data_IF_872873747520
#
_entry.id   IF_872873747520
#
_cell.length_a   1.000
_cell.length_b   1.000
_cell.length_c   1.000
_cell.angle_alpha   90.00
_cell.angle_beta   90.00
_cell.angle_gamma   90.00
#
_symmetry.space_group_name_H-M   'P 1'
#
loop_
_entity.id
_entity.type
_entity.pdbx_description
1 polymer ?
#
# COMPACT_ATOMS: atom_id res chain seq x y z
N UNK A 1 8.53 0.12 -26.30
CA UNK A 1 8.09 0.40 -27.29
C UNK A 1 6.68 -0.01 -27.60
N UNK A 2 5.54 0.69 -28.08
CA UNK A 2 4.07 0.36 -28.11
C UNK A 2 3.38 0.08 -26.76
N UNK A 3 3.13 0.76 -25.90
CA UNK A 3 2.25 1.43 -24.57
C UNK A 3 0.77 1.22 -25.35
N UNK A 4 0.54 0.02 -24.27
CA UNK A 4 -0.97 -0.11 -24.57
C UNK A 4 -1.94 0.25 -23.10
N UNK A 5 -2.01 1.78 -23.61
CA UNK A 5 -2.60 2.74 -23.24
C UNK A 5 -4.47 2.06 -23.11
N UNK A 6 -4.87 1.43 -22.15
CA UNK A 6 -6.43 1.35 -22.15
C UNK A 6 -6.77 2.66 -21.76
N UNK A 7 -7.10 3.10 -23.48
CA UNK A 7 -8.00 4.18 -23.65
C UNK A 7 -9.28 4.39 -23.47
N UNK A 8 -9.79 4.52 -22.78
CA UNK A 8 -11.61 4.84 -21.98
C UNK A 8 -11.59 6.64 -22.93
N UNK A 9 -11.28 6.65 -23.97
CA UNK A 9 -11.39 7.78 -25.02
C UNK A 9 -12.72 8.30 -24.63
N UNK A 10 -13.18 9.64 -23.89
CA UNK A 10 -14.31 9.57 -23.66
C UNK A 10 -14.02 11.87 -23.56
N UNK A 11 -12.99 12.25 -24.39
CA UNK A 11 -12.91 13.68 -24.80
C UNK A 11 -14.27 15.01 -24.39
N UNK A 12 -14.13 15.80 -23.11
CA UNK A 12 -15.31 15.91 -23.10
C UNK A 12 -14.70 17.50 -23.01
N UNK A 13 -15.55 18.11 -24.49
CA UNK A 13 -14.88 19.71 -24.19
C UNK A 13 -15.86 20.72 -23.18
N UNK A 14 -15.17 21.44 -23.02
CA UNK A 14 -15.08 22.47 -21.80
C UNK A 14 -16.37 23.15 -22.33
N UNK A 15 -17.33 22.91 -21.52
CA UNK A 15 -18.47 24.21 -21.35
C UNK A 15 -19.83 23.49 -21.37
N UNK A 16 -20.38 22.21 -21.14
CA UNK A 16 -21.66 21.90 -20.60
C UNK A 16 -21.91 20.80 -19.80
N UNK A 17 -22.13 21.33 -18.58
CA UNK A 17 -22.50 20.60 -17.34
C UNK A 17 -23.91 19.02 -18.11
N UNK A 18 -23.25 18.08 -17.58
CA UNK A 18 -24.09 17.12 -18.54
C UNK A 18 -25.64 17.14 -18.02
N UNK A 19 -26.03 16.78 -18.86
CA UNK A 19 -27.73 16.43 -17.84
C UNK A 19 -27.52 15.09 -17.12
N UNK A 20 -28.22 15.13 -16.00
CA UNK A 20 -28.10 14.18 -14.70
C UNK A 20 -29.05 12.99 -15.77
N UNK A 21 -28.67 11.63 -15.65
CA UNK A 21 -29.49 10.65 -15.94
C UNK A 21 -30.52 10.05 -15.23
N UNK A 22 -31.33 9.47 -15.25
CA UNK A 22 -32.50 9.07 -14.60
C UNK A 22 -32.00 8.68 -13.33
N UNK A 23 -30.78 7.50 -13.61
CA UNK A 23 -29.84 6.70 -12.60
C UNK A 23 -29.41 7.60 -11.76
N UNK A 24 -29.21 9.09 -12.01
CA UNK A 24 -28.41 9.85 -11.12
C UNK A 24 -28.92 10.45 -9.84
N UNK A 25 -30.02 10.57 -9.94
CA UNK A 25 -31.29 10.92 -9.17
C UNK A 25 -31.67 10.24 -8.22
N UNK A 26 -32.05 8.86 -8.29
CA UNK A 26 -31.99 7.76 -7.59
C UNK A 26 -30.68 7.28 -6.74
N UNK A 27 -29.41 7.59 -7.51
CA UNK A 27 -28.28 7.29 -6.94
C UNK A 27 -28.11 8.68 -6.20
N UNK A 28 -28.27 10.03 -5.75
CA UNK A 28 -28.04 10.94 -5.11
C UNK A 28 -29.22 10.30 -4.13
N UNK A 29 -30.46 10.42 -4.22
CA UNK A 29 -31.49 9.93 -2.80
C UNK A 29 -30.49 9.07 -2.09
N UNK A 30 -30.15 7.59 -2.53
CA UNK A 30 -29.64 6.92 -2.11
C UNK A 30 -28.32 7.00 -1.25
N UNK A 31 -27.85 7.86 -1.80
CA UNK A 31 -26.08 8.38 -1.33
C UNK A 31 -26.61 9.46 0.25
N UNK A 32 -27.48 10.24 -0.59
CA UNK A 32 -27.87 11.37 0.82
C UNK A 32 -28.10 10.58 1.61
N UNK A 33 -29.63 9.35 1.89
CA UNK A 33 -30.10 9.02 2.87
C UNK A 33 -28.88 8.28 3.70
N UNK A 34 -27.73 7.87 2.85
CA UNK A 34 -26.09 7.20 3.93
C UNK A 34 -25.87 8.45 4.59
N UNK A 35 -25.67 9.50 4.00
CA UNK A 35 -24.93 10.67 4.69
C UNK A 35 -25.73 10.83 5.84
N UNK A 36 -27.15 11.15 5.85
CA UNK A 36 -28.04 11.22 6.92
C UNK A 36 -27.60 10.27 8.19
N UNK A 37 -26.72 9.00 8.43
CA UNK A 37 -26.46 8.50 9.51
C UNK A 37 -25.62 9.10 9.97
N UNK A 38 -24.40 9.10 9.08
CA UNK A 38 -23.22 10.05 10.26
C UNK A 38 -23.36 10.94 11.30
N UNK A 39 -22.58 10.64 12.11
CA UNK A 39 -23.04 10.84 13.70
C UNK A 39 -21.91 11.67 14.15
N UNK A 40 -20.17 11.57 13.60
CA UNK A 40 -19.07 12.13 13.96
C UNK A 40 -18.33 12.38 12.51
N UNK A 41 -17.80 13.83 13.21
CA UNK A 41 -17.54 15.27 12.18
C UNK A 41 -18.54 15.70 11.43
N UNK A 42 -18.12 16.72 10.47
CA UNK A 42 -19.39 17.42 9.88
C UNK A 42 -18.90 17.01 8.71
N UNK A 43 -19.90 16.80 7.17
CA UNK A 43 -20.00 16.67 5.75
C UNK A 43 -20.71 18.03 5.32
N UNK A 44 -20.12 18.74 4.53
CA UNK A 44 -20.48 19.79 3.94
C UNK A 44 -20.85 19.47 2.77
N UNK A 45 -21.61 19.25 1.68
CA UNK A 45 -22.06 18.98 0.26
C UNK A 45 -22.68 20.25 -0.53
N UNK A 46 -21.56 20.86 -1.63
CA UNK A 46 -22.22 21.26 -1.93
C UNK A 46 -22.91 20.69 -3.76
N UNK A 47 -23.62 21.43 -4.00
CA UNK A 47 -23.97 20.65 -5.44
C UNK A 47 -24.92 21.62 -5.63
N UNK A 48 -24.31 22.04 -6.88
CA UNK A 48 -24.27 23.56 -7.82
C UNK A 48 -24.95 24.37 -6.55
N UNK A 49 -26.38 25.04 -6.66
CA UNK A 49 -26.63 26.32 -5.51
C UNK A 49 -26.87 25.71 -3.92
N UNK A 50 -27.32 24.17 -4.08
CA UNK A 50 -27.43 23.47 -3.25
C UNK A 50 -26.14 23.50 -2.19
N UNK A 51 -26.58 23.47 -0.62
CA UNK A 51 -25.69 22.90 0.08
C UNK A 51 -26.14 22.40 1.23
N UNK A 52 -26.01 21.36 1.59
CA UNK A 52 -26.14 20.11 2.38
C UNK A 52 -25.31 19.60 3.24
N UNK A 53 -25.52 19.48 5.26
CA UNK A 53 -24.86 19.35 5.74
C UNK A 53 -25.00 18.21 6.46
N UNK A 54 -24.15 17.25 6.83
CA UNK A 54 -24.41 15.92 7.42
C UNK A 54 -23.33 15.57 8.62
N UNK A 55 -24.05 15.11 9.87
CA UNK A 55 -23.26 14.52 10.94
C UNK A 55 -23.12 16.17 11.91
N UNK A 56 -22.32 16.14 13.01
CA UNK A 56 -21.63 16.92 13.31
C UNK A 56 -20.49 16.76 13.88
N UNK A 57 -19.70 18.17 14.40
CA UNK A 57 -18.48 17.83 15.00
C UNK A 57 -18.55 17.10 16.39
N UNK A 58 -17.41 16.12 16.86
CA UNK A 58 -17.73 15.57 18.31
C UNK A 58 -15.74 15.50 18.95
N UNK A 59 -15.67 15.19 19.60
CA UNK A 59 -14.44 15.11 20.53
C UNK A 59 -13.87 13.97 19.47
N UNK A 60 -14.33 12.61 19.47
CA UNK A 60 -14.28 11.41 18.08
C UNK A 60 -13.63 11.84 16.78
N UNK A 61 -14.00 13.12 16.01
CA UNK A 61 -14.08 13.37 14.94
C UNK A 61 -14.41 14.07 15.34
N UNK A 62 -12.73 15.57 15.08
CA UNK A 62 -13.62 17.35 14.64
C UNK A 62 -13.27 17.69 13.63
N UNK A 63 -13.39 16.84 12.53
CA UNK A 63 -13.64 17.09 11.49
C UNK A 63 -14.60 17.70 10.88
N UNK A 64 -14.52 19.04 9.65
CA UNK A 64 -15.17 19.57 8.70
C UNK A 64 -14.71 19.75 7.62
N UNK A 65 -15.49 18.36 6.48
CA UNK A 65 -15.29 18.52 5.69
C UNK A 65 -16.07 19.10 4.36
N UNK A 66 -15.61 19.63 3.07
CA UNK A 66 -16.71 20.05 2.22
C UNK A 66 -16.16 19.40 0.88
N UNK A 67 -17.07 18.43 0.64
CA UNK A 67 -17.12 18.45 -1.13
C UNK A 67 -17.76 19.55 -2.23
N UNK A 68 -17.17 19.65 -3.29
CA UNK A 68 -17.77 19.91 -4.47
C UNK A 68 -18.29 19.28 -5.22
N UNK A 69 -19.62 18.91 -5.90
CA UNK A 69 -19.79 18.39 -6.80
C UNK A 69 -19.89 18.70 -8.27
N UNK A 70 -18.97 18.63 -9.24
CA UNK A 70 -18.94 19.13 -10.17
C UNK A 70 -19.18 18.08 -11.56
N UNK A 71 -19.92 16.84 -11.69
CA UNK A 71 -20.57 16.31 -12.08
C UNK A 71 -22.08 15.65 -11.56
N UNK A 72 -22.66 15.22 -11.93
CA UNK A 72 -24.02 14.50 -11.39
C UNK A 72 -24.07 12.98 -11.59
N UNK A 73 -22.54 12.30 -12.23
CA UNK A 73 -22.46 11.44 -12.33
C UNK A 73 -21.64 10.72 -11.25
N UNK A 74 -21.28 11.67 -10.55
CA UNK A 74 -20.50 11.22 -8.98
C UNK A 74 -21.42 10.29 -7.62
N UNK A 75 -22.84 11.12 -8.47
CA UNK A 75 -23.93 9.71 -7.39
C UNK A 75 -23.84 8.27 -7.66
N UNK A 76 -24.36 8.43 -9.22
CA UNK A 76 -23.78 6.77 -9.64
C UNK A 76 -22.77 5.74 -9.25
N UNK A 77 -21.73 6.70 -9.39
CA UNK A 77 -20.69 6.45 -9.18
C UNK A 77 -20.02 5.73 -7.65
N UNK A 78 -20.32 6.61 -7.11
CA UNK A 78 -20.59 5.80 -5.33
C UNK A 78 -21.25 5.24 -5.23
N UNK A 79 -22.43 4.89 -5.83
CA UNK A 79 -23.53 4.50 -5.17
C UNK A 79 -24.01 3.38 -5.73
N UNK A 80 -22.97 2.48 -6.69
CA UNK A 80 -22.66 1.82 -7.94
C UNK A 80 -21.21 1.12 -7.84
N UNK A 81 -20.41 2.02 -7.14
CA UNK A 81 -19.11 1.54 -7.21
C UNK A 81 -18.22 1.70 -5.66
N UNK A 82 -19.33 2.07 -4.84
CA UNK A 82 -18.55 2.36 -3.08
C UNK A 82 -17.04 2.80 -3.60
N UNK A 83 -16.22 2.68 -2.97
CA UNK A 83 -15.32 2.81 -2.76
C UNK A 83 -14.11 3.09 -4.16
N UNK A 84 -14.14 2.16 -4.65
CA UNK A 84 -13.74 2.35 -6.26
C UNK A 84 -14.68 3.14 -7.14
N UNK A 85 -15.41 3.38 -7.11
CA UNK A 85 -16.52 4.47 -7.53
C UNK A 85 -16.39 6.15 -7.03
N UNK A 86 -15.85 5.77 -5.87
CA UNK A 86 -15.70 7.31 -5.53
C UNK A 86 -14.13 7.53 -5.97
N UNK A 87 -13.17 6.60 -5.89
CA UNK A 87 -11.82 7.03 -6.66
C UNK A 87 -11.76 7.08 -8.18
N UNK A 88 -12.69 6.04 -8.43
CA UNK A 88 -12.61 6.77 -10.26
C UNK A 88 -13.54 8.35 -10.16
N UNK A 89 -14.62 8.32 -10.02
CA UNK A 89 -15.50 9.99 -9.62
C UNK A 89 -13.94 10.54 -9.75
N UNK A 90 -13.69 10.55 -8.24
CA UNK A 90 -12.16 11.44 -8.33
C UNK A 90 -11.38 12.06 -9.42
N UNK A 91 -10.95 10.43 -10.39
CA UNK A 91 -10.17 10.76 -10.79
C UNK A 91 -10.40 11.27 -12.54
N UNK A 92 -11.64 11.22 -12.65
CA UNK A 92 -12.46 11.74 -13.53
C UNK A 92 -13.06 13.45 -13.20
N UNK A 93 -12.48 13.84 -12.45
CA UNK A 93 -12.82 15.02 -11.58
C UNK A 93 -14.48 15.46 -11.44
N UNK A 94 -15.21 14.53 -10.91
CA UNK A 94 -16.85 14.81 -10.71
C UNK A 94 -16.62 15.45 -9.38
N UNK A 95 -16.14 14.89 -8.55
CA UNK A 95 -15.64 15.89 -7.16
C UNK A 95 -14.57 16.62 -6.78
N UNK A 96 -14.53 17.40 -6.14
CA UNK A 96 -13.54 18.08 -5.15
C UNK A 96 -13.75 17.93 -4.40
N UNK A 97 -12.29 17.94 -2.95
CA UNK A 97 -12.72 18.25 -1.53
C UNK A 97 -11.53 19.40 -1.18
N UNK A 98 -11.57 20.46 -0.15
CA UNK A 98 -10.89 20.76 0.58
C UNK A 98 -9.66 19.88 1.52
N UNK A 99 -10.17 18.78 1.83
CA UNK A 99 -9.03 17.61 2.67
C UNK A 99 -9.48 16.25 2.30
N UNK A 100 -8.50 15.57 1.39
CA UNK A 100 -9.27 14.31 1.28
C UNK A 100 -8.79 13.11 1.95
N UNK A 101 -7.71 13.40 2.27
CA UNK A 101 -7.16 12.68 3.78
C UNK A 101 -8.49 12.33 5.04
N UNK A 102 -8.55 13.88 5.36
CA UNK A 102 -9.70 14.36 6.36
C UNK A 102 -11.34 13.44 5.81
N UNK A 103 -11.51 13.24 4.79
CA UNK A 103 -13.10 12.58 3.99
C UNK A 103 -12.76 11.07 4.72
N UNK A 104 -11.45 10.80 4.11
CA UNK A 104 -11.19 9.39 4.16
C UNK A 104 -11.58 8.95 5.43
N UNK A 105 -10.65 9.41 6.98
CA UNK A 105 -10.98 9.70 8.13
C UNK A 105 -12.40 9.86 8.95
N UNK A 106 -13.22 11.03 8.27
CA UNK A 106 -14.23 11.21 8.57
C UNK A 106 -15.40 9.77 8.27
N UNK A 107 -14.82 9.31 6.96
CA UNK A 107 -15.68 8.21 6.82
C UNK A 107 -15.58 6.65 7.60
N UNK A 108 -14.28 6.72 8.16
CA UNK A 108 -13.68 5.78 9.00
C UNK A 108 -14.49 6.02 10.11
N UNK A 109 -14.61 7.17 10.80
CA UNK A 109 -15.17 7.47 12.06
C UNK A 109 -16.74 7.19 12.39
N UNK A 110 -17.06 6.92 11.04
CA UNK A 110 -18.50 6.51 10.72
C UNK A 110 -18.52 5.28 9.78
N UNK A 111 -17.88 4.08 10.39
CA UNK A 111 -17.77 3.12 9.78
C UNK A 111 -18.97 2.04 9.01
N UNK A 112 -20.29 2.47 10.01
CA UNK A 112 -21.18 1.89 9.62
C UNK A 112 -22.02 2.74 8.41
N UNK A 113 -21.69 4.20 8.53
CA UNK A 113 -22.08 4.60 6.94
C UNK A 113 -21.54 3.89 5.52
N UNK A 114 -19.82 3.81 5.88
CA UNK A 114 -18.79 3.28 5.06
C UNK A 114 -19.51 1.30 4.33
N UNK A 115 -19.96 0.82 5.42
CA UNK A 115 -20.15 -0.35 5.50
C UNK A 115 -21.28 -0.81 4.79
N UNK A 116 -22.49 0.55 4.69
CA UNK A 116 -23.69 0.78 3.89
C UNK A 116 -23.43 1.23 2.58
N UNK A 117 -22.58 1.90 2.26
CA UNK A 117 -22.45 1.76 0.91
C UNK A 117 -21.99 0.90 0.32
N UNK A 118 -21.01 0.46 0.41
CA UNK A 118 -20.73 -0.77 -0.37
C UNK A 118 -21.35 -2.11 -0.09
N UNK A 119 -22.27 -2.25 0.89
CA UNK A 119 -23.36 -3.38 0.59
C UNK A 119 -24.47 -2.97 -0.06
N UNK A 120 -24.71 -1.66 -0.53
CA UNK A 120 -26.09 -1.70 -0.69
C UNK A 120 -25.88 -1.45 -2.44
N UNK A 121 -26.33 -0.34 -3.35
CA UNK A 121 -26.39 -0.59 -4.68
C UNK A 121 -24.88 -1.13 -4.94
N UNK A 122 -23.63 -0.76 -4.52
CA UNK A 122 -22.68 -1.51 -4.82
C UNK A 122 -22.25 -2.89 -4.72
N UNK A 123 -23.39 -3.69 -4.41
CA UNK A 123 -23.19 -5.06 -4.25
C UNK A 123 -23.39 -5.78 -5.57
N UNK A 124 -24.37 -5.22 -6.21
CA UNK A 124 -24.37 -5.37 -7.14
C UNK A 124 -23.11 -5.56 -9.03
N UNK A 125 -22.31 -5.12 -8.30
CA UNK A 125 -21.01 -5.21 -9.52
C UNK A 125 -19.97 -6.17 -8.37
N UNK A 126 -20.05 -6.42 -7.25
CA UNK A 126 -19.12 -7.38 -6.39
C UNK A 126 -18.82 -8.66 -7.37
N UNK A 127 -19.65 -9.32 -8.04
CA UNK A 127 -19.25 -10.29 -8.84
C UNK A 127 -18.64 -10.39 -9.80
N UNK A 128 -18.55 -9.00 -11.06
CA UNK A 128 -17.28 -8.61 -11.91
C UNK A 128 -16.67 -8.41 -11.25
N UNK A 129 -16.56 -7.63 -9.89
CA UNK A 129 -14.97 -6.99 -9.50
C UNK A 129 -14.24 -8.51 -9.12
N UNK A 130 -14.75 -9.76 -8.24
CA UNK A 130 -14.30 -10.68 -8.24
C UNK A 130 -13.98 -11.86 -8.99
N UNK A 131 -14.24 -11.83 -10.26
CA UNK A 131 -14.20 -12.04 -11.35
C UNK A 131 -12.80 -11.15 -12.13
N UNK A 132 -12.67 -10.22 -12.09
CA UNK A 132 -11.56 -9.58 -12.36
C UNK A 132 -10.08 -9.84 -11.08
N UNK A 133 -10.46 -9.71 -10.06
CA UNK A 133 -9.33 -9.72 -9.23
C UNK A 133 -8.99 -11.64 -9.25
N UNK A 134 -9.63 -12.39 -9.46
CA UNK A 134 -9.36 -13.86 -9.74
C UNK A 134 -8.73 -14.17 -10.43
N UNK A 135 -8.79 -13.12 -12.24
CA UNK A 135 -7.71 -13.40 -13.29
C UNK A 135 -6.29 -12.77 -12.73
N UNK A 136 -5.99 -11.79 -11.43
CA UNK A 136 -4.67 -11.36 -11.54
C UNK A 136 -4.41 -11.80 -10.06
N UNK A 137 -4.74 -13.61 -9.93
CA UNK A 137 -4.02 -13.81 -8.91
C UNK A 137 -2.51 -14.16 -9.03
N UNK A 138 -1.91 -14.44 -8.11
CA UNK A 138 -0.25 -14.15 -7.64
C UNK A 138 0.36 -15.32 -7.70
N UNK A 139 -0.15 -16.38 -8.82
CA UNK A 139 0.89 -17.39 -9.43
C UNK A 139 2.03 -16.87 -9.96
N UNK A 140 2.98 -17.82 -10.32
CA UNK A 140 4.37 -17.29 -10.51
C UNK A 140 4.41 -16.30 -12.17
N UNK A 141 3.53 -16.47 -12.79
CA UNK A 141 3.14 -16.11 -14.06
C UNK A 141 2.53 -14.58 -13.71
N UNK A 142 1.25 -15.17 -12.75
CA UNK A 142 0.73 -13.77 -12.22
C UNK A 142 1.21 -12.62 -11.97
N UNK A 143 2.38 -12.98 -10.75
CA UNK A 143 3.17 -12.10 -9.46
C UNK A 143 3.77 -11.61 -10.42
N UNK A 144 4.40 -11.75 -11.66
CA UNK A 144 5.27 -11.12 -12.68
C UNK A 144 4.48 -10.06 -13.51
N UNK A 145 3.12 -10.79 -13.77
CA UNK A 145 2.72 -9.09 -14.47
C UNK A 145 1.98 -8.16 -13.55
N UNK A 146 1.74 -8.87 -12.24
CA UNK A 146 1.10 -7.74 -11.73
C UNK A 146 1.77 -7.01 -10.79
N UNK A 147 3.13 -7.12 -10.66
CA UNK A 147 4.16 -6.60 -10.49
C UNK A 147 4.80 -5.54 -11.58
N UNK A 148 5.02 -6.39 -12.82
CA UNK A 148 5.39 -5.19 -13.65
C UNK A 148 4.45 -3.95 -14.00
N UNK A 149 2.98 -4.29 -14.02
CA UNK A 149 2.15 -3.51 -14.69
C UNK A 149 2.01 -2.25 -13.08
N UNK A 150 2.66 -2.52 -11.80
CA UNK A 150 2.68 -1.40 -11.02
C UNK A 150 4.26 -0.85 -11.29
N UNK A 151 5.36 -1.31 -11.33
CA UNK A 151 6.64 -0.77 -11.30
C UNK A 151 6.94 -0.56 -13.22
N UNK A 152 6.32 -0.11 -13.99
CA UNK A 152 6.16 -0.18 -14.95
C UNK A 152 5.77 1.60 -14.94
N UNK A 153 5.31 1.77 -14.39
CA UNK A 153 5.08 3.31 -13.95
C UNK A 153 6.49 4.27 -14.54
N UNK A 154 7.47 3.43 -14.58
CA UNK A 154 8.79 4.08 -14.30
C UNK A 154 9.59 4.66 -13.23
N UNK A 155 11.13 4.33 -13.24
CA UNK A 155 11.94 4.63 -11.99
C UNK A 155 12.06 6.16 -11.98
N UNK A 156 11.50 7.00 -12.96
CA UNK A 156 11.79 8.24 -12.66
C UNK A 156 10.29 8.90 -11.69
N UNK A 157 9.36 8.08 -12.27
CA UNK A 157 7.92 8.31 -10.86
C UNK A 157 8.48 8.61 -9.74
N UNK A 158 9.14 7.16 -9.16
CA UNK A 158 9.51 6.75 -7.80
C UNK A 158 10.48 7.67 -7.55
N UNK A 159 11.66 8.01 -8.16
CA UNK A 159 12.49 8.81 -7.80
C UNK A 159 11.88 10.19 -7.36
N UNK A 160 10.98 10.39 -7.85
CA UNK A 160 10.72 12.04 -8.10
C UNK A 160 9.60 12.18 -6.19
N UNK A 161 9.04 10.93 -6.22
CA UNK A 161 8.32 10.58 -4.64
C UNK A 161 9.17 10.00 -3.66
N UNK A 162 10.12 9.15 -3.90
CA UNK A 162 10.85 8.80 -2.60
C UNK A 162 11.69 9.40 -1.96
N UNK A 163 12.74 9.11 -1.56
CA UNK A 163 13.89 9.91 -0.72
C UNK A 163 14.67 9.05 -1.61
N UNK A 164 15.98 9.24 -1.55
CA UNK A 164 17.30 8.70 -1.48
C UNK A 164 17.81 7.19 -1.50
N UNK A 165 17.02 6.62 -0.29
CA UNK A 165 17.15 5.60 -0.12
C UNK A 165 15.94 4.78 -1.03
N UNK A 166 15.30 5.32 -1.97
CA UNK A 166 14.14 4.36 -2.46
C UNK A 166 13.15 3.67 -2.25
N UNK A 167 12.99 3.76 -0.86
CA UNK A 167 12.27 2.87 -0.40
C UNK A 167 10.68 2.93 -0.41
N UNK A 168 10.00 2.29 -0.95
CA UNK A 168 8.86 2.18 -0.78
C UNK A 168 7.89 1.63 -0.35
N UNK A 169 8.23 1.74 1.28
CA UNK A 169 7.38 1.12 2.41
C UNK A 169 7.40 1.79 3.89
N UNK A 170 6.60 1.64 4.90
CA UNK A 170 6.62 2.98 5.89
C UNK A 170 8.23 3.08 6.65
N UNK A 171 7.94 4.70 6.84
CA UNK A 171 9.85 4.97 7.63
C UNK A 171 9.30 4.85 8.53
N UNK A 172 10.09 5.44 9.33
CA UNK A 172 10.36 5.58 10.96
C UNK A 172 10.06 7.28 11.94
N UNK A 173 9.49 7.70 12.17
CA UNK A 173 9.76 9.10 12.31
C UNK A 173 9.65 9.29 14.33
N UNK A 174 11.19 9.22 14.60
CA UNK A 174 10.84 9.18 15.80
C UNK A 174 10.85 10.62 16.78
N UNK A 175 11.56 11.87 15.67
CA UNK A 175 10.98 13.17 16.17
C UNK A 175 10.66 13.86 15.55
N UNK A 176 9.30 14.72 15.16
CA UNK A 176 8.25 15.17 14.44
C UNK A 176 9.42 16.15 13.16
N UNK A 177 11.09 16.25 13.37
CA UNK A 177 11.43 17.00 12.69
C UNK A 177 12.10 16.33 11.49
N UNK A 178 11.87 15.41 11.29
CA UNK A 178 12.91 13.95 11.11
C UNK A 178 12.44 14.41 9.30
N UNK A 179 13.40 14.36 8.49
CA UNK A 179 13.15 14.40 7.11
C UNK A 179 12.98 13.03 6.75
N UNK A 180 12.22 12.38 5.72
CA UNK A 180 11.97 11.62 4.87
C UNK A 180 13.35 10.33 4.85
N UNK A 181 13.79 10.77 4.09
CA UNK A 181 15.25 10.64 4.51
C UNK A 181 15.74 9.53 5.77
N UNK A 182 15.92 10.61 6.68
CA UNK A 182 16.44 10.49 8.37
C UNK A 182 15.26 9.43 8.95
N UNK A 183 14.45 9.52 8.12
CA UNK A 183 12.94 8.41 8.94
C UNK A 183 13.45 6.98 8.44
N UNK A 184 13.72 7.00 7.00
CA UNK A 184 13.99 5.73 6.10
C UNK A 184 14.68 4.83 6.70
N UNK A 185 15.89 5.78 7.13
CA UNK A 185 17.36 5.53 7.68
C UNK A 185 17.49 4.86 8.59
N UNK A 186 16.84 5.33 10.11
CA UNK A 186 16.11 5.18 11.09
C UNK A 186 16.08 3.45 11.09
N UNK A 187 14.66 3.54 10.19
CA UNK A 187 13.56 2.52 10.05
C UNK A 187 14.95 1.30 9.88
N UNK A 188 15.41 1.20 8.46
CA UNK A 188 16.75 0.57 7.80
C UNK A 188 17.37 -0.16 8.67
N UNK A 189 18.12 0.90 10.16
CA UNK A 189 18.98 0.94 10.78
C UNK A 189 18.19 -0.06 12.34
N UNK A 190 16.82 0.28 12.28
CA UNK A 190 16.49 -0.47 13.52
C UNK A 190 15.99 -2.25 12.67
N UNK A 191 15.46 -2.91 11.78
CA UNK A 191 15.65 -3.71 11.00
C UNK A 191 17.11 -4.51 11.04
N UNK A 192 17.95 -3.84 10.69
CA UNK A 192 19.23 -4.45 11.02
C UNK A 192 19.49 -4.95 12.56
N UNK A 193 19.23 -3.74 13.29
CA UNK A 193 19.57 -3.87 14.87
C UNK A 193 18.45 -5.35 15.50
N UNK A 194 16.86 -5.37 14.82
CA UNK A 194 16.37 -6.40 15.25
C UNK A 194 16.83 -7.77 14.92
N UNK A 195 17.25 -7.74 13.79
CA UNK A 195 18.13 -8.74 13.51
C UNK A 195 19.36 -9.03 14.22
N UNK A 196 19.71 -7.98 14.57
CA UNK A 196 21.31 -9.03 15.02
C UNK A 196 22.60 -8.74 13.99
N UNK A 197 22.52 -8.08 12.95
CA UNK A 197 23.62 -8.37 11.96
C UNK A 197 24.62 -7.69 12.23
N UNK A 198 25.93 -9.13 12.36
CA UNK A 198 27.02 -9.31 12.62
C UNK A 198 27.63 -9.06 10.89
N UNK A 199 28.91 -8.89 11.13
CA UNK A 199 29.80 -8.31 10.07
C UNK A 199 30.18 -9.85 8.83
N UNK A 200 29.53 -11.12 9.80
CA UNK A 200 30.07 -12.53 9.49
C UNK A 200 28.83 -13.01 8.50
N UNK A 201 27.50 -12.36 9.14
CA UNK A 201 26.19 -13.27 8.41
C UNK A 201 26.05 -12.67 6.94
N UNK A 202 25.10 -13.89 6.61
CA UNK A 202 24.55 -13.50 5.24
C UNK A 202 23.20 -13.08 5.17
N UNK A 203 23.00 -12.04 5.03
CA UNK A 203 21.76 -11.85 5.11
C UNK A 203 20.93 -12.35 3.91
N UNK A 204 19.45 -12.59 3.50
CA UNK A 204 18.91 -12.82 2.91
C UNK A 204 17.49 -11.90 2.77
N UNK A 205 17.53 -11.37 1.61
CA UNK A 205 16.29 -9.92 1.49
C UNK A 205 15.76 -10.67 0.21
N UNK A 206 14.01 -10.82 0.75
CA UNK A 206 13.05 -11.30 -0.54
C UNK A 206 12.32 -9.76 -0.83
N UNK A 207 12.49 -9.48 -1.72
CA UNK A 207 12.15 -7.86 -2.48
C UNK A 207 13.26 -6.76 -2.29
N UNK A 208 13.72 -7.02 -3.31
CA UNK A 208 14.65 -5.97 -3.34
C UNK A 208 14.45 -4.71 -3.72
N UNK A 209 13.34 -4.07 -3.51
CA UNK A 209 12.99 -2.81 -4.64
C UNK A 209 14.45 -2.17 -5.02
N UNK A 210 14.75 -1.09 -4.84
CA UNK A 210 15.91 -0.23 -5.48
C UNK A 210 16.89 -0.71 -4.85
N UNK A 211 17.32 -1.70 -3.94
CA UNK A 211 18.18 -1.94 -3.01
C UNK A 211 18.91 -1.50 -1.74
N UNK A 212 17.21 -0.39 -1.89
CA UNK A 212 18.12 0.23 -0.17
C UNK A 212 18.41 -0.65 0.43
N UNK A 213 17.52 -1.45 1.41
CA UNK A 213 18.08 -2.02 2.65
C UNK A 213 19.66 -2.57 2.40
N UNK A 214 19.63 -3.36 1.59
CA UNK A 214 21.02 -4.15 0.70
C UNK A 214 22.19 -3.41 0.68
N UNK A 215 22.39 -2.04 0.34
CA UNK A 215 22.94 -1.14 0.77
C UNK A 215 23.28 -0.58 1.65
N UNK A 216 21.71 -0.40 2.41
CA UNK A 216 22.33 -0.08 3.98
C UNK A 216 22.54 -1.12 4.78
N UNK A 217 22.46 -2.42 4.61
CA UNK A 217 22.96 -3.56 5.97
C UNK A 217 24.08 -3.94 5.67
N UNK A 218 24.68 -3.81 4.49
CA UNK A 218 26.13 -4.29 3.50
C UNK A 218 26.89 -3.02 4.10
N UNK A 219 26.67 -1.93 3.96
CA UNK A 219 27.58 -0.55 4.24
C UNK A 219 27.38 -0.25 6.12
N UNK A 220 26.35 -0.61 6.34
CA UNK A 220 26.66 -0.16 8.11
C UNK A 220 26.96 -1.39 8.64
N UNK A 221 26.55 -2.72 8.25
CA UNK A 221 26.98 -3.38 9.13
C UNK A 221 28.20 -4.89 8.84
N UNK A 222 27.86 -4.44 7.31
CA UNK A 222 29.68 -5.40 6.64
C UNK A 222 29.21 -6.72 6.13
N UNK A 223 27.63 -7.26 6.39
CA UNK A 223 27.41 -8.05 5.67
C UNK A 223 27.36 -8.31 4.37
N UNK A 224 27.61 -9.79 4.22
CA UNK A 224 26.65 -9.93 3.10
C UNK A 224 25.44 -10.19 2.47
N UNK A 225 24.95 -9.87 1.68
CA UNK A 225 23.67 -9.56 1.13
C UNK A 225 23.49 -10.75 -0.08
N UNK A 226 22.74 -11.17 -0.07
CA UNK A 226 21.78 -11.89 -1.41
C UNK A 226 19.79 -11.08 -1.44
N UNK A 227 19.84 -10.41 -2.71
CA UNK A 227 18.36 -9.84 -2.41
C UNK A 227 17.64 -10.13 -3.77
N UNK A 228 16.25 -10.63 -3.85
CA UNK A 228 15.69 -10.87 -5.05
C UNK A 228 14.72 -10.46 -5.53
N UNK A 229 14.74 -9.97 -6.26
CA UNK A 229 13.19 -9.42 -6.87
C UNK A 229 12.93 -10.03 -8.40
N UNK A 230 11.75 -9.74 -8.77
CA UNK A 230 11.21 -10.31 -10.28
C UNK A 230 11.21 -9.36 -11.30
N UNK A 231 11.18 -8.13 -10.61
CA UNK A 231 11.05 -6.71 -11.20
C UNK A 231 12.05 -7.19 -12.16
N UNK A 232 12.87 -6.57 -13.48
CA UNK A 232 13.76 -6.40 -14.16
C UNK A 232 14.17 -4.70 -14.21
N UNK A 233 12.74 -4.25 -14.15
CA UNK A 233 13.43 -2.55 -13.92
C UNK A 233 14.24 -1.99 -12.07
N UNK A 234 13.75 -2.88 -11.37
CA UNK A 234 14.21 -3.41 -10.08
C UNK A 234 15.68 -3.15 -9.97
N UNK A 235 16.07 -4.53 -10.85
CA UNK A 235 16.68 -5.36 -10.62
C UNK A 235 18.16 -4.61 -11.73
N UNK A 236 17.58 -3.86 -12.31
CA UNK A 236 18.72 -3.09 -12.96
C UNK A 236 19.30 -1.83 -12.23
N UNK A 237 18.18 -0.96 -11.92
CA UNK A 237 18.62 0.04 -11.31
C UNK A 237 19.27 -0.13 -9.67
N UNK A 238 18.64 -1.66 -8.99
CA UNK A 238 19.39 -2.05 -7.95
C UNK A 238 20.65 -2.21 -8.12
N UNK A 239 21.20 -2.86 -9.33
CA UNK A 239 22.46 -3.18 -9.51
C UNK A 239 23.69 -1.70 -9.94
N UNK A 240 22.61 -0.82 -10.80
CA UNK A 240 23.99 0.36 -10.66
C UNK A 240 23.69 0.93 -9.26
N UNK A 241 22.91 1.17 -8.54
CA UNK A 241 22.86 1.21 -7.31
C UNK A 241 24.40 1.05 -6.53
N UNK A 242 24.13 -0.10 -6.41
CA UNK A 242 25.31 -1.15 -5.56
C UNK A 242 26.91 -0.88 -6.42
N UNK A 243 26.74 -0.92 -7.80
CA UNK A 243 27.80 -0.81 -8.15
C UNK A 243 28.47 0.60 -8.16
N UNK A 244 27.57 1.92 -7.80
CA UNK A 244 27.94 3.29 -7.65
C UNK A 244 28.29 3.13 -6.31
N UNK A 245 28.03 2.58 -5.57
CA UNK A 245 28.54 2.75 -3.74
C UNK A 245 29.91 1.56 -3.66
N UNK A 246 30.19 0.78 -4.84
CA UNK A 246 31.38 0.48 -4.29
C UNK A 246 30.96 -1.13 -3.71
N UNK A 247 29.75 -1.73 -3.46
CA UNK A 247 29.42 -2.85 -2.79
C UNK A 247 28.54 -3.86 -3.50
N UNK A 248 29.34 -3.98 -4.84
CA UNK A 248 29.08 -5.64 -5.61
C UNK A 248 30.28 -6.62 -5.13
N UNK A 249 30.67 -6.73 -4.58
CA UNK A 249 31.74 -7.63 -3.87
C UNK A 249 30.85 -8.57 -2.60
N UNK A 250 29.80 -7.21 -1.66
CA UNK A 250 28.90 -7.67 -0.87
C UNK A 250 27.83 -8.51 -1.36
N UNK A 251 27.25 -7.71 -2.16
CA UNK A 251 25.39 -7.92 -2.79
C UNK A 251 25.54 -8.41 -3.87
N UNK A 252 24.74 -9.94 -3.62
CA UNK A 252 24.60 -10.50 -5.02
C UNK A 252 22.71 -10.38 -5.30
N UNK A 253 22.73 -9.62 -6.49
CA UNK A 253 21.05 -9.51 -6.91
C UNK A 253 20.78 -10.82 -7.81
N UNK A 254 20.01 -10.87 -7.36
CA UNK A 254 18.86 -12.28 -8.17
C UNK A 254 17.62 -11.59 -8.89
N UNK A 255 17.49 -11.86 -9.93
CA UNK A 255 16.42 -11.66 -10.86
C UNK A 255 15.32 -13.34 -10.96
N UNK A 256 14.56 -13.25 -9.67
CA UNK A 256 14.37 -14.89 -9.54
C UNK A 256 13.05 -14.23 -8.37
N UNK A 257 12.36 -15.62 -8.65
CA UNK A 257 11.41 -15.77 -7.57
C UNK A 257 11.86 -16.25 -6.51
N UNK A 258 11.65 -15.48 -4.87
CA UNK A 258 11.52 -16.29 -4.09
C UNK A 258 11.15 -17.93 -3.83
N UNK A 259 10.41 -18.00 -4.58
CA UNK A 259 9.73 -19.76 -4.03
C UNK A 259 11.26 -20.83 -4.64
N UNK A 260 11.75 -20.05 -5.28
CA UNK A 260 13.22 -20.94 -6.35
C UNK A 260 14.23 -20.71 -5.34
N UNK A 261 14.52 -20.12 -4.93
CA UNK A 261 15.67 -19.52 -3.87
C UNK A 261 16.52 -20.93 -3.34
N UNK A 262 17.30 -21.33 -3.58
CA UNK A 262 17.84 -21.84 -2.23
C UNK A 262 19.04 -21.85 -1.51
N UNK A 263 20.21 -22.77 -0.89
CA UNK A 263 20.70 -22.25 0.58
C UNK A 263 19.99 -21.80 2.06
N UNK A 264 21.41 -21.40 2.61
CA UNK A 264 20.75 -21.76 3.97
C UNK A 264 21.17 -19.79 4.29
N UNK A 265 21.03 -18.76 5.03
CA UNK A 265 21.33 -17.89 5.57
C UNK A 265 21.06 -17.27 7.09
N UNK A 266 21.90 -16.98 7.50
CA UNK A 266 21.99 -16.30 8.62
C UNK A 266 20.52 -15.57 9.58
N UNK A 267 20.09 -14.62 8.51
CA UNK A 267 19.11 -13.67 9.00
C UNK A 267 18.14 -13.91 7.44
N UNK A 268 16.92 -13.16 7.69
CA UNK A 268 16.10 -13.50 6.20
C UNK A 268 15.51 -11.83 7.10
N UNK A 269 14.87 -11.36 5.95
CA UNK A 269 13.91 -9.51 5.74
C UNK A 269 13.06 -9.92 4.58
N UNK A 270 11.97 -9.47 4.74
CA UNK A 270 11.23 -9.06 3.58
C UNK A 270 10.52 -7.76 4.47
N UNK A 271 9.98 -6.92 3.53
CA UNK A 271 9.58 -5.81 3.60
C UNK A 271 8.45 -5.37 2.56
N UNK A 272 7.70 -5.26 3.10
CA UNK A 272 6.02 -5.16 2.73
C UNK A 272 6.34 -5.76 1.18
N UNK A 273 6.33 -7.25 1.48
CA UNK A 273 6.57 -7.97 0.04
C UNK A 273 5.22 -9.05 0.59
N UNK A 274 4.50 -9.71 1.50
CA UNK A 274 3.86 -10.49 1.75
C UNK A 274 2.23 -10.36 1.79
N UNK A 275 1.90 -9.25 1.27
CA UNK A 275 0.77 -8.42 0.56
C UNK A 275 0.34 -9.15 -0.99
N UNK A 276 1.71 -9.13 -1.74
CA UNK A 276 1.78 -9.67 -2.95
C UNK A 276 1.54 -11.14 -3.01
N UNK A 277 1.70 -11.69 -1.94
CA UNK A 277 2.07 -12.79 -2.48
C UNK A 277 0.45 -13.68 -2.55
N UNK A 278 -0.52 -13.21 -2.09
CA UNK A 278 -2.37 -13.82 -2.05
C UNK A 278 -2.12 -14.89 -1.01
N UNK A 279 -3.45 -14.63 -0.32
CA UNK A 279 -3.73 -15.53 1.46
C UNK A 279 -3.45 -16.82 1.02
N UNK A 280 -3.56 -17.36 -0.22
CA UNK A 280 -3.87 -19.08 -0.26
C UNK A 280 -2.21 -19.27 -0.30
N UNK A 281 -1.08 -18.68 -0.77
CA UNK A 281 0.17 -19.08 -0.42
C UNK A 281 1.27 -18.59 0.90
N UNK A 282 0.28 -17.86 2.18
CA UNK A 282 1.00 -17.88 2.77
C UNK A 282 2.02 -19.18 3.69
N UNK A 283 1.36 -20.13 3.79
CA UNK A 283 1.84 -21.72 4.08
C UNK A 283 3.13 -21.82 3.36
N UNK A 284 2.88 -21.71 1.70
CA UNK A 284 4.02 -22.04 1.18
C UNK A 284 5.19 -20.75 1.37
N UNK A 285 4.77 -19.33 1.44
CA UNK A 285 5.53 -18.33 2.14
C UNK A 285 6.78 -18.57 3.57
N UNK A 286 5.84 -18.74 4.63
CA UNK A 286 6.88 -19.03 4.81
C UNK A 286 7.44 -20.65 5.41
N UNK A 287 6.82 -21.56 4.82
CA UNK A 287 7.82 -22.82 4.77
C UNK A 287 9.17 -22.81 3.94
N UNK A 288 9.14 -21.65 3.09
CA UNK A 288 10.26 -21.76 2.16
C UNK A 288 11.44 -20.31 2.95
N UNK A 289 10.53 -19.35 3.77
CA UNK A 289 11.35 -18.75 4.55
C UNK A 289 12.14 -18.99 5.51
N UNK A 290 11.41 -20.57 6.61
CA UNK A 290 12.08 -21.10 7.13
C UNK A 290 13.24 -22.31 7.19
N UNK A 291 12.99 -22.59 5.10
CA UNK A 291 14.15 -23.59 4.87
C UNK A 291 14.71 -23.01 4.65
N UNK A 292 14.73 -21.73 4.02
CA UNK A 292 16.24 -20.86 3.99
C UNK A 292 16.80 -19.85 4.85
N UNK A 293 16.18 -20.16 6.06
CA UNK A 293 16.73 -20.12 7.59
C UNK A 293 17.72 -20.97 7.83
N UNK A 294 18.98 -21.28 8.02
CA UNK A 294 19.77 -21.55 8.77
C UNK A 294 18.98 -22.24 10.79
N UNK A 295 19.20 -23.49 11.20
CA UNK A 295 18.65 -23.66 12.66
C UNK A 295 18.39 -23.07 13.93
N UNK A 296 19.45 -22.03 13.90
CA UNK A 296 19.20 -20.67 14.91
C UNK A 296 19.45 -19.33 14.04
N UNK A 297 18.72 -19.42 12.96
CA UNK A 297 18.44 -17.81 12.03
C UNK A 297 17.15 -16.95 12.32
N UNK A 298 17.55 -15.56 12.18
CA UNK A 298 16.19 -15.16 12.52
C UNK A 298 15.70 -14.53 11.48
N UNK A 299 14.23 -13.99 11.18
CA UNK A 299 13.70 -13.71 10.16
C UNK A 299 13.09 -12.13 10.31
N UNK A 300 13.22 -11.06 10.28
CA UNK A 300 12.32 -10.26 10.54
C UNK A 300 11.60 -9.64 8.97
N UNK A 301 9.63 -9.80 9.23
CA UNK A 301 8.61 -9.54 8.53
C UNK A 301 8.33 -8.19 8.60
N UNK A 302 8.19 -7.03 7.98
CA UNK A 302 7.74 -5.92 8.02
C UNK A 302 6.37 -6.11 6.74
N UNK A 303 5.25 -5.75 7.37
CA UNK A 303 3.69 -6.15 6.65
C UNK A 303 2.82 -4.91 7.23
N UNK A 304 1.96 -4.34 5.86
CA UNK A 304 0.81 -3.72 6.49
C UNK A 304 -0.18 -4.98 6.47
N UNK A 305 -0.90 -4.24 7.56
CA UNK A 305 -1.81 -5.81 8.51
C UNK A 305 -3.32 -4.80 8.44
N UNK A 306 -4.27 -5.68 8.30
CA UNK A 306 -5.53 -5.62 8.75
C UNK A 306 -6.38 -5.85 9.82
N UNK A 307 -6.83 -5.30 11.05
CA UNK A 307 -7.41 -5.96 12.54
C UNK A 307 -8.39 -7.14 11.50
N UNK A 308 -7.84 -7.95 12.52
CA UNK A 308 -8.31 -9.90 12.74
C UNK A 308 -9.80 -9.63 12.32
N UNK A 309 -10.49 -8.80 12.90
CA UNK A 309 -12.02 -9.32 12.87
C UNK A 309 -12.74 -8.53 11.47
N UNK A 310 -11.55 -7.90 10.71
CA UNK A 310 -12.50 -7.68 9.34
C UNK A 310 -11.92 -8.24 8.37
N UNK A 311 -10.52 -9.49 8.27
CA UNK A 311 -9.89 -9.81 7.48
C UNK A 311 -10.75 -11.10 6.33
N UNK A 312 -11.28 -11.35 7.45
CA UNK A 312 -12.62 -12.44 6.77
C UNK A 312 -13.29 -11.91 5.49
N UNK A 313 -13.68 -10.58 6.04
CA UNK A 313 -14.45 -9.75 5.05
C UNK A 313 -13.48 -9.43 4.14
N UNK A 314 -12.78 -8.59 4.13
CA UNK A 314 -11.74 -7.80 2.99
C UNK A 314 -10.83 -8.71 2.09
N UNK A 315 -10.60 -9.97 2.94
CA UNK A 315 -10.46 -11.18 1.82
C UNK A 315 -11.10 -11.53 0.84
N UNK A 316 -12.00 -11.09 0.84
CA UNK A 316 -13.47 -11.36 -0.06
C UNK A 316 -13.75 -10.54 -1.25
N UNK A 317 -13.21 -9.11 -0.69
CA UNK A 317 -13.78 -7.65 -1.25
C UNK A 317 -12.88 -7.17 -2.28
N UNK A 318 -13.07 -6.52 -2.91
CA UNK A 318 -11.98 -5.57 -3.86
C UNK A 318 -11.99 -3.97 -3.64
N UNK A 319 -10.94 -3.85 -3.45
CA UNK A 319 -11.21 -2.34 -3.07
C UNK A 319 -10.45 -1.50 -4.63
N UNK A 320 -10.50 0.10 -3.96
CA UNK A 320 -9.62 0.84 -5.08
C UNK A 320 -8.16 0.51 -5.28
N UNK A 321 -7.28 0.22 -4.05
CA UNK A 321 -6.23 -0.09 -4.04
C UNK A 321 -5.59 -1.60 -5.06
N UNK A 322 -6.39 -2.31 -4.73
CA UNK A 322 -6.52 -3.58 -5.60
C UNK A 322 -6.94 -3.74 -6.84
N UNK A 323 -7.41 -2.74 -7.16
CA UNK A 323 -8.37 -2.99 -8.47
C UNK A 323 -7.29 -1.87 -9.46
N UNK A 324 -6.50 -1.02 -8.81
CA UNK A 324 -5.60 0.58 -9.55
C UNK A 324 -4.51 0.58 -9.54
N UNK A 325 -4.14 -0.07 -7.84
CA UNK A 325 -2.63 0.33 -7.49
C UNK A 325 -1.64 -1.55 -6.94
N UNK A 326 -2.20 -1.97 -6.53
CA UNK A 326 -1.74 -3.26 -6.91
C UNK A 326 -2.83 -4.40 -6.94
N UNK A 327 -2.77 -4.87 -8.03
CA UNK A 327 -3.60 -5.66 -8.52
C UNK A 327 -2.87 -7.47 -7.90
N UNK A 328 -4.02 -8.24 -7.44
CA UNK A 328 -3.80 -9.17 -6.86
C UNK A 328 -3.46 -9.20 -5.22
N UNK A 329 -3.00 -8.11 -4.57
CA UNK A 329 -2.57 -8.14 -3.69
C UNK A 329 -3.52 -7.96 -2.70
N UNK A 330 -3.13 -8.75 -0.96
CA UNK A 330 -3.99 -9.20 -0.14
C UNK A 330 -3.43 -8.42 0.70
N UNK A 331 -4.27 -7.63 1.79
CA UNK A 331 -3.55 -6.99 2.96
C UNK A 331 -3.69 -8.63 4.41
N UNK A 332 -2.45 -9.20 5.15
CA UNK A 332 -2.54 -10.15 6.24
C UNK A 332 -3.36 -9.55 7.07
N UNK A 333 -3.53 -10.35 8.30
CA UNK A 333 -4.13 -9.72 9.86
C UNK A 333 -2.92 -10.86 10.56
N UNK A 334 -2.42 -10.24 11.76
CA UNK A 334 -1.16 -10.58 12.50
C UNK A 334 -1.90 -12.13 12.60
N UNK A 335 -3.02 -12.65 13.23
CA UNK A 335 -3.44 -13.78 13.17
C UNK A 335 -3.64 -14.71 12.22
N UNK A 336 -3.92 -13.99 10.55
CA UNK A 336 -3.27 -14.93 9.83
C UNK A 336 -2.26 -15.32 9.13
N UNK A 337 -0.80 -14.53 9.95
CA UNK A 337 0.12 -14.86 9.37
C UNK A 337 0.60 -15.83 10.52
N UNK A 338 0.23 -15.62 12.06
CA UNK A 338 0.51 -16.47 12.90
C UNK A 338 0.05 -17.52 13.00
N UNK A 339 -1.06 -17.98 12.52
CA UNK A 339 -1.90 -19.36 11.98
C UNK A 339 -0.89 -20.08 10.94
N UNK A 340 -0.41 -19.31 9.64
CA UNK A 340 0.45 -19.95 8.76
C UNK A 340 1.75 -19.89 8.91
N UNK A 341 2.61 -19.45 10.23
CA UNK A 341 3.81 -19.73 10.50
C UNK A 341 3.63 -20.74 11.27
N UNK A 342 2.69 -20.97 12.20
CA UNK A 342 2.10 -22.21 12.79
C UNK A 342 1.92 -23.80 12.40
N UNK A 343 1.53 -23.59 11.26
CA UNK A 343 1.00 -24.62 10.16
C UNK A 343 2.15 -25.16 9.69
N UNK A 344 3.28 -24.34 9.21
CA UNK A 344 3.74 -24.44 7.90
C UNK A 344 5.86 -24.12 8.06
N UNK A 345 5.60 -23.88 9.08
CA UNK A 345 7.33 -23.81 9.61
C UNK A 345 7.57 -24.32 11.35
N UNK A 346 8.50 -24.13 11.25
CA UNK A 346 9.32 -24.50 13.09
C UNK A 346 9.31 -22.39 13.20
N UNK A 347 9.17 -21.71 12.68
CA UNK A 347 9.22 -20.56 13.05
C UNK A 347 8.28 -20.13 14.39
N UNK A 348 8.99 -18.99 15.29
CA UNK A 348 8.38 -18.89 16.24
C UNK A 348 8.18 -17.45 16.43
N UNK A 349 6.98 -17.03 16.54
CA UNK A 349 7.15 -14.77 17.08
C UNK A 349 7.90 -14.96 17.95
N UNK A 350 9.22 -14.00 18.51
CA UNK A 350 9.79 -13.16 19.10
C UNK A 350 9.64 -11.96 19.39
N UNK A 351 9.32 -11.21 18.70
CA UNK A 351 8.62 -10.13 19.00
C UNK A 351 7.53 -9.41 17.91
N UNK A 352 6.74 -8.30 18.17
CA UNK A 352 5.62 -7.52 17.39
C UNK A 352 5.69 -6.60 17.80
N UNK A 353 6.18 -5.70 16.78
CA UNK A 353 6.17 -3.94 16.74
C UNK A 353 5.07 -3.30 16.17
N UNK A 354 4.08 -2.53 16.22
CA UNK A 354 2.62 -2.01 15.22
C UNK A 354 3.70 -0.53 15.27
N UNK A 355 4.23 -0.47 14.15
CA UNK A 355 4.67 1.02 13.45
C UNK A 355 4.06 1.91 12.42
N UNK A 356 2.58 1.02 12.18
CA UNK A 356 1.76 1.82 11.04
C UNK A 356 1.35 3.67 11.73
N UNK A 357 2.17 3.90 12.56
CA UNK A 357 1.38 5.37 12.86
C UNK A 357 2.18 6.24 12.16
N UNK A 358 3.56 5.78 11.78
CA UNK A 358 4.25 6.16 10.82
C UNK A 358 4.13 6.14 9.51
N UNK A 359 3.18 5.25 8.90
CA UNK A 359 3.00 5.33 7.63
C UNK A 359 2.07 6.20 7.23
N UNK A 360 1.47 6.87 8.23
CA UNK A 360 0.30 7.83 7.85
C UNK A 360 1.19 9.29 7.45
N UNK A 361 2.44 9.44 8.26
CA UNK A 361 3.34 10.32 7.85
C UNK A 361 4.09 10.10 6.83
N UNK A 362 4.47 8.97 6.32
CA UNK A 362 5.33 8.48 4.95
C UNK A 362 4.58 8.83 4.38
N UNK A 363 3.42 8.67 3.80
CA UNK A 363 2.42 8.37 2.88
C UNK A 363 1.91 10.17 2.59
N UNK A 364 2.07 11.23 3.52
CA UNK A 364 1.84 12.42 3.71
C UNK A 364 2.86 12.80 2.91
N UNK A 365 3.92 12.68 3.28
CA UNK A 365 5.49 13.02 2.57
C UNK A 365 5.84 12.82 1.14
N UNK A 366 5.43 11.67 0.89
CA UNK A 366 5.33 11.05 -1.01
C UNK A 366 4.24 11.76 -1.20
N UNK A 367 3.02 11.93 -0.93
CA UNK A 367 2.13 12.83 -1.75
C UNK A 367 2.58 14.24 -1.68
N UNK A 368 3.17 15.09 -0.44
CA UNK A 368 3.86 16.45 -0.64
C UNK A 368 4.72 16.45 -1.74
N UNK A 369 5.79 15.64 -1.67
CA UNK A 369 6.71 15.20 -3.08
C UNK A 369 6.14 15.35 -4.36
N UNK A 370 4.93 14.25 -4.70
CA UNK A 370 4.00 14.02 -6.28
C UNK A 370 3.19 15.26 -6.05
N UNK A 371 2.81 16.62 -5.57
CA UNK A 371 2.52 17.32 -5.71
C UNK A 371 3.83 18.54 -6.26
N UNK A 372 4.35 18.67 -5.03
CA UNK A 372 5.52 19.55 -5.45
C UNK A 372 6.48 19.57 -7.34
N UNK A 373 6.46 18.09 -7.19
CA UNK A 373 6.97 17.81 -8.53
C UNK A 373 5.82 17.40 -9.79
N UNK A 374 4.70 17.84 -9.92
CA UNK A 374 3.29 17.95 -10.70
C UNK A 374 3.95 18.46 -12.22
N UNK A 375 4.10 19.37 -12.15
CA UNK A 375 4.94 20.35 -13.47
C UNK A 375 5.87 19.14 -14.07
N UNK A 376 7.19 19.04 -13.21
CA UNK A 376 7.91 17.66 -13.91
C UNK A 376 7.27 16.49 -14.00
N UNK A 377 6.41 15.80 -13.78
CA UNK A 377 5.60 14.50 -13.89
C UNK A 377 4.80 15.17 -15.19
N UNK A 378 4.41 15.95 -15.38
CA UNK A 378 3.63 16.04 -16.31
C UNK A 378 4.53 16.32 -17.67
N UNK A 379 5.92 17.04 -17.68
CA UNK A 379 6.37 16.93 -18.90
C UNK A 379 7.10 15.26 -19.10
N UNK A 380 7.36 14.81 -17.86
CA UNK A 380 7.50 13.14 -18.01
C UNK A 380 6.38 12.38 -19.22
N UNK A 381 5.25 12.87 -18.99
CA UNK A 381 3.94 12.47 -19.49
C UNK A 381 3.00 11.76 -19.06
N UNK A 382 3.32 12.14 -17.47
CA UNK A 382 2.26 11.68 -16.44
C UNK A 382 0.75 12.35 -16.45
N UNK A 383 -0.25 11.90 -17.21
CA UNK A 383 -1.37 12.20 -17.00
C UNK A 383 -1.97 13.03 -15.85
N UNK A 384 -3.08 14.20 -15.93
CA UNK A 384 -3.80 15.21 -14.59
C UNK A 384 -4.82 13.57 -13.71
N UNK A 385 -4.86 12.71 -14.75
CA UNK A 385 -5.84 11.65 -14.11
C UNK A 385 -5.14 10.75 -13.29
N UNK A 386 -3.81 10.19 -14.12
CA UNK A 386 -2.88 9.68 -13.39
C UNK A 386 -2.48 9.80 -11.90
N UNK A 387 -1.88 11.29 -12.07
CA UNK A 387 -1.42 12.19 -10.44
C UNK A 387 -2.89 12.06 -9.82
N UNK A 388 -4.11 12.35 -10.16
CA UNK A 388 -5.15 12.49 -9.90
C UNK A 388 -5.36 10.87 -8.88
N UNK A 389 -5.22 9.67 -9.19
CA UNK A 389 -5.56 8.59 -8.94
C UNK A 389 -4.38 8.41 -7.99
N UNK A 390 -3.13 8.87 -8.19
CA UNK A 390 -2.08 8.52 -6.68
C UNK A 390 -2.71 9.89 -5.91
N UNK A 391 -2.56 10.78 -6.02
CA UNK A 391 -3.17 11.09 -4.64
C UNK A 391 -4.34 10.40 -3.99
N UNK A 392 -5.52 9.97 -4.31
CA UNK A 392 -6.49 9.48 -3.47
C UNK A 392 -5.70 8.12 -3.45
N UNK A 393 -5.10 7.28 -4.16
CA UNK A 393 -3.87 6.38 -3.29
C UNK A 393 -3.32 6.53 -1.96
N UNK A 394 -2.82 7.95 -2.12
CA UNK A 394 -2.09 7.99 -0.99
C UNK A 394 -2.60 8.78 0.14
N UNK A 395 -4.05 9.63 0.21
CA UNK A 395 -4.59 10.27 1.01
C UNK A 395 -5.54 9.07 1.54
N UNK A 396 -6.10 8.12 0.51
CA UNK A 396 -6.91 6.62 1.48
C UNK A 396 -6.10 5.81 2.07
N UNK A 397 -4.56 5.72 1.61
CA UNK A 397 -3.79 4.62 2.74
C UNK A 397 -3.30 5.75 4.17
N UNK A 398 -3.49 6.99 3.89
CA UNK A 398 -2.84 7.63 4.99
C UNK A 398 -4.31 8.02 5.84
N UNK A 399 -5.26 8.44 5.17
CA UNK A 399 -6.42 8.30 6.15
C UNK A 399 -6.68 6.77 7.03
N UNK A 400 -6.05 5.52 6.51
CA UNK A 400 -6.18 4.33 7.02
C UNK A 400 -5.65 4.11 7.84
N UNK A 401 -4.14 4.75 7.92
CA UNK A 401 -3.57 4.39 8.91
C UNK A 401 -3.63 5.75 10.07
N UNK A 402 -3.89 6.81 9.69
CA UNK A 402 -4.57 7.75 10.56
C UNK A 402 -5.94 7.37 11.78
N UNK A 403 -6.68 6.64 11.15
CA UNK A 403 -7.65 6.38 11.98
C UNK A 403 -7.48 4.83 12.23
N UNK A 404 -6.07 4.07 12.40
CA UNK A 404 -6.19 2.33 12.60
C UNK A 404 -6.80 1.34 12.22
N UNK A 405 -7.63 1.70 10.66
CA UNK A 405 -8.34 0.97 10.28
C UNK A 405 -7.35 -0.27 9.49
N UNK A 406 -6.01 0.29 9.21
CA UNK A 406 -4.66 -0.62 8.97
C UNK A 406 -3.79 0.02 9.54
N UNK A 407 -2.91 -1.35 9.80
CA UNK A 407 -1.39 -1.03 10.88
C UNK A 407 -0.29 -1.35 10.01
N UNK A 408 0.81 -1.45 10.35
CA UNK A 408 2.34 -2.44 9.52
C UNK A 408 2.92 -2.26 10.69
N UNK A 409 3.11 -3.69 10.99
CA UNK A 409 4.36 -4.38 11.77
C UNK A 409 5.47 -4.39 11.60
N UNK A 410 6.28 -5.17 12.89
CA UNK A 410 7.86 -5.32 12.25
C UNK A 410 7.39 -6.45 13.26
N UNK A 411 7.47 -8.10 12.45
CA UNK A 411 7.50 -9.15 13.12
C UNK A 411 8.59 -9.77 12.92
N UNK A 412 9.46 -9.85 14.28
CA UNK A 412 10.36 -10.89 14.62
C UNK A 412 10.16 -12.35 14.72
N UNK A 413 10.84 -12.98 13.94
CA UNK A 413 10.48 -14.90 14.29
C UNK A 413 12.15 -15.33 14.11
N UNK A 414 12.06 -16.26 14.85
CA UNK A 414 13.28 -17.06 15.32
C UNK A 414 13.36 -18.75 15.18
N UNK A 415 14.01 -18.93 14.70
CA UNK A 415 14.47 -20.71 14.40
C UNK A 415 14.80 -20.94 16.37
N UNK A 416 14.15 -22.57 15.99
CA UNK A 416 14.23 -23.14 17.09
C UNK A 416 15.51 -23.41 18.02
N UNK A 417 16.65 -22.97 17.18
CA UNK A 417 18.04 -23.21 17.87
C UNK A 417 18.47 -21.82 18.18
N UNK A 418 17.36 -20.90 17.83
CA UNK A 418 18.25 -19.58 18.30
C UNK A 418 17.81 -19.30 19.89
N UNK A 419 18.74 -18.53 20.70
CA UNK A 419 19.32 -18.95 21.95
C UNK A 419 19.33 -17.06 22.14
N UNK A 420 19.46 -16.15 21.45
CA UNK A 420 19.30 -14.98 21.32
C UNK A 420 18.23 -14.66 22.10
N UNK A 421 18.57 -13.51 23.17
CA UNK A 421 18.18 -12.48 24.45
C UNK A 421 18.39 -10.96 23.49
N UNK A 422 16.84 -10.82 23.34
CA UNK A 422 16.88 -9.19 22.76
C UNK A 422 16.48 -8.36 24.16
N UNK A 423 17.29 -8.17 25.20
CA UNK A 423 16.67 -7.24 26.23
C UNK A 423 17.23 -5.95 25.53
N UNK A 424 16.26 -5.24 25.39
CA UNK A 424 16.46 -4.00 24.57
C UNK A 424 17.00 -3.02 24.27
#
# INVERSE_FOLDING_TARGET
MKSRTFILDARIAPGTTPKPRFLDGIAKRALLTRLQQLRNGELILHDGQETLRFGQLTARCPLQISIQVQDPRFYSDIAFGGSIGAGEAYMADYWQTNDLTGLVRLLLCNRHVLDGMEGGLAALTVPLQKILHWLNRNTQDGSRRNIAAHYDLGNDFFQLMLDETMMYSSAMFVQPEMTLYEAQVYRLDQICRKLDLQPEDHLLEIGTGWGGLAIHAARQYGCRVTTTTISREQHELAKSRVAVVGLSDRITLLLEDYRNLAGQYDKLVSIEMIEAVGHQYYDDYFRQCSQLLKPDGLMLLQAITIADQRYEAARKSVDFIQRYIFPGSCIPSVTAMLKSVTRSSDLRLFDLEDIGPHYATTLRRWRENVLQQSDQLHALGYSREFLRMWEFYLCYCEGGFMERAIGDVHMLLAKPDNRRWTLG
#
